data_IF_845259149463
#
_entry.id   IF_845259149463
#
_cell.length_a   1.000
_cell.length_b   1.000
_cell.length_c   1.000
_cell.angle_alpha   90.00
_cell.angle_beta   90.00
_cell.angle_gamma   90.00
#
_symmetry.space_group_name_H-M   'P 1'
#
loop_
_entity.id
_entity.type
_entity.pdbx_description
1 polymer ?
#
# COMPACT_ATOMS: atom_id res chain seq x y z
N UNK A 1 16.25 -5.76 12.54
CA UNK A 1 15.01 -5.68 12.61
C UNK A 1 14.11 -4.86 11.51
N UNK A 2 13.78 -5.83 10.13
CA UNK A 2 13.27 -4.74 9.39
C UNK A 2 11.71 -3.95 9.67
N UNK A 3 11.55 -2.73 8.88
CA UNK A 3 10.48 -2.18 9.35
C UNK A 3 9.87 -1.88 8.01
N UNK A 4 8.58 -2.66 8.31
CA UNK A 4 7.49 -3.08 7.27
C UNK A 4 6.49 -1.93 7.20
N UNK A 5 6.01 -2.08 5.72
CA UNK A 5 5.27 -0.92 5.52
C UNK A 5 4.23 -1.45 4.39
N UNK A 6 2.79 -1.79 4.81
CA UNK A 6 1.50 -2.27 4.01
C UNK A 6 0.99 -1.20 4.03
N UNK A 7 0.18 -0.90 2.90
CA UNK A 7 -0.86 -0.04 2.56
C UNK A 7 -1.85 -0.98 1.76
N UNK A 8 -3.05 -0.36 2.36
CA UNK A 8 -4.08 -1.14 0.82
C UNK A 8 -5.25 0.47 0.52
N UNK A 9 -5.05 0.52 -0.75
CA UNK A 9 -5.87 1.50 -1.64
C UNK A 9 -7.09 0.61 -2.51
N UNK A 10 -8.19 1.60 -2.48
CA UNK A 10 -9.49 1.27 -3.41
C UNK A 10 -9.45 1.93 -4.02
N UNK A 11 -9.61 2.18 -5.52
CA UNK A 11 -9.95 3.11 -6.15
C UNK A 11 -10.87 3.00 -6.47
N UNK A 12 -11.85 4.03 -6.53
CA UNK A 12 -13.54 4.46 -6.38
C UNK A 12 -13.89 4.21 -7.77
N UNK A 13 -13.34 4.51 -8.66
CA UNK A 13 -14.26 3.98 -10.48
C UNK A 13 -13.18 4.19 -11.30
N UNK A 14 -13.39 2.66 -12.58
CA UNK A 14 -12.20 2.83 -13.69
C UNK A 14 -11.64 4.09 -14.21
N UNK A 15 -12.96 4.89 -14.01
CA UNK A 15 -12.41 6.24 -14.57
C UNK A 15 -10.68 7.15 -13.92
N UNK A 16 -10.82 6.68 -13.05
CA UNK A 16 -9.50 6.75 -12.32
C UNK A 16 -8.33 6.03 -12.19
N UNK A 17 -8.40 4.88 -13.00
CA UNK A 17 -7.84 3.66 -12.61
C UNK A 17 -6.71 4.07 -13.64
N UNK A 18 -6.63 4.88 -14.95
CA UNK A 18 -5.31 4.46 -15.20
C UNK A 18 -4.44 5.92 -14.82
N UNK A 19 -4.82 6.57 -14.63
CA UNK A 19 -3.96 7.64 -13.75
C UNK A 19 -3.87 7.43 -12.38
N UNK A 20 -4.27 6.48 -11.63
CA UNK A 20 -3.55 5.66 -10.78
C UNK A 20 -2.61 4.69 -11.18
N UNK A 21 -2.70 4.06 -11.91
CA UNK A 21 -2.18 3.16 -12.22
C UNK A 21 -0.59 3.77 -13.10
N UNK A 22 -0.83 4.64 -13.76
CA UNK A 22 0.52 5.20 -14.19
C UNK A 22 1.52 5.77 -13.02
N UNK A 23 0.62 6.40 -12.12
CA UNK A 23 1.11 6.76 -10.59
C UNK A 23 1.85 5.61 -9.71
N UNK A 24 0.90 4.94 -10.08
CA UNK A 24 1.54 3.75 -9.10
C UNK A 24 3.09 3.35 -9.58
N UNK A 25 2.95 3.21 -11.02
CA UNK A 25 4.01 2.45 -11.71
C UNK A 25 5.62 3.19 -11.83
N UNK A 26 5.12 4.46 -11.49
CA UNK A 26 6.34 5.76 -11.43
C UNK A 26 6.72 5.51 -10.08
N UNK A 27 5.78 5.48 -9.09
CA UNK A 27 6.54 5.27 -7.58
C UNK A 27 7.16 4.09 -7.44
N UNK A 28 6.58 2.92 -8.32
CA UNK A 28 6.87 1.71 -7.61
C UNK A 28 8.40 1.65 -8.51
N UNK A 29 8.65 2.27 -9.75
CA UNK A 29 10.18 2.42 -10.20
C UNK A 29 10.87 3.41 -9.11
N UNK A 30 10.87 4.17 -8.53
CA UNK A 30 11.45 4.91 -7.44
C UNK A 30 11.70 4.20 -6.55
N UNK A 31 11.03 2.89 -6.15
CA UNK A 31 11.08 1.98 -5.10
C UNK A 31 11.78 1.27 -4.79
N UNK A 32 11.56 0.23 -6.32
CA UNK A 32 12.81 -0.59 -6.53
C UNK A 32 14.05 -0.14 -6.60
N UNK A 33 14.55 0.91 -6.77
CA UNK A 33 15.50 1.62 -6.69
C UNK A 33 15.64 2.55 -5.45
N UNK A 34 15.32 2.50 -4.52
CA UNK A 34 15.61 3.04 -3.40
C UNK A 34 16.22 2.32 -2.11
N UNK A 35 17.21 2.92 -1.65
CA UNK A 35 18.27 2.31 -0.84
C UNK A 35 17.05 2.14 0.33
N UNK A 36 17.69 1.49 1.04
CA UNK A 36 17.50 0.18 2.09
C UNK A 36 16.03 -0.58 2.04
N UNK A 37 15.79 -0.50 0.64
CA UNK A 37 14.38 -1.40 0.29
C UNK A 37 15.43 -2.82 0.28
N UNK A 38 14.43 -4.19 0.75
CA UNK A 38 14.72 -5.30 1.34
C UNK A 38 14.15 -6.20 0.31
N UNK A 39 12.57 -5.88 0.44
CA UNK A 39 11.89 -6.77 -0.27
C UNK A 39 10.35 -6.06 -0.47
N UNK A 40 9.86 -6.03 -1.77
CA UNK A 40 8.23 -5.84 -1.51
C UNK A 40 6.96 -7.05 -2.42
N UNK A 41 5.73 -6.66 -2.20
CA UNK A 41 5.35 -7.57 -2.91
C UNK A 41 3.66 -6.30 -3.39
N UNK A 42 3.28 -6.19 -4.08
CA UNK A 42 2.16 -6.02 -4.68
C UNK A 42 1.01 -6.87 -5.13
N UNK A 43 -0.11 -6.40 -4.51
CA UNK A 43 -1.41 -7.41 -4.89
C UNK A 43 -2.67 -6.55 -5.48
N UNK A 44 -3.37 -6.99 -6.68
CA UNK A 44 -4.36 -6.17 -7.35
C UNK A 44 -5.35 -7.45 -6.80
N UNK A 45 -6.33 -7.12 -6.06
CA UNK A 45 -7.56 -7.87 -5.25
C UNK A 45 -8.82 -6.99 -6.12
N UNK A 46 -9.69 -7.82 -5.86
CA UNK A 46 -11.25 -7.42 -5.86
C UNK A 46 -11.25 -6.13 -5.61
N UNK A 47 -12.42 -5.60 -7.12
CA UNK A 47 -13.51 -4.27 -6.36
C UNK A 47 -12.19 -2.89 -6.64
N UNK A 48 -10.80 -3.13 -7.52
CA UNK A 48 -9.80 -2.17 -7.48
C UNK A 48 -9.48 -1.40 -6.31
N UNK A 49 -9.27 -2.79 -5.89
CA UNK A 49 -8.34 -2.90 -4.36
C UNK A 49 -6.91 -3.70 -4.60
N UNK A 50 -5.77 -2.58 -4.81
CA UNK A 50 -4.27 -2.82 -4.30
C UNK A 50 -3.81 -2.80 -3.26
N UNK A 51 -3.17 -3.77 -2.72
CA UNK A 51 -2.12 -3.71 -1.64
C UNK A 51 -0.46 -4.11 -2.01
N UNK A 52 -0.29 -3.20 -1.17
CA UNK A 52 1.09 -3.44 -1.00
C UNK A 52 2.33 -3.13 0.35
N UNK A 53 2.91 -4.10 0.23
CA UNK A 53 3.80 -4.47 1.58
C UNK A 53 5.35 -4.50 1.03
N UNK A 54 6.13 -3.78 2.06
CA UNK A 54 7.57 -3.65 1.49
C UNK A 54 8.25 -4.02 2.95
N UNK A 55 9.56 -4.29 2.98
CA UNK A 55 10.35 -4.34 4.15
C UNK A 55 11.72 -3.23 3.97
N UNK A 56 11.67 -2.82 4.78
CA UNK A 56 12.63 -1.51 4.92
C UNK A 56 13.87 -2.43 5.83
N UNK A 57 15.23 -1.87 5.81
CA UNK A 57 16.25 -1.85 6.93
C UNK A 57 16.01 -1.19 8.19
N UNK A 58 15.12 0.09 8.04
CA UNK A 58 14.60 0.84 8.88
C UNK A 58 13.58 1.89 8.79
N UNK A 59 12.92 2.23 9.40
CA UNK A 59 11.91 3.41 8.92
C UNK A 59 12.65 5.16 8.51
N UNK A 60 13.63 5.38 8.13
CA UNK A 60 14.21 6.43 7.62
C UNK A 60 14.18 6.04 6.03
N UNK A 61 15.01 4.73 5.79
CA UNK A 61 15.24 4.30 4.48
C UNK A 61 13.66 4.45 3.90
N UNK A 62 12.54 3.94 4.31
CA UNK A 62 10.91 3.98 3.93
C UNK A 62 10.74 5.77 4.01
N UNK A 63 11.13 6.79 5.11
CA UNK A 63 10.41 8.06 4.93
C UNK A 63 10.97 8.31 3.95
N UNK A 64 12.55 7.96 3.87
CA UNK A 64 13.39 8.64 2.38
C UNK A 64 12.25 8.41 1.27
N UNK A 65 11.83 7.08 0.74
CA UNK A 65 11.23 6.51 -0.58
C UNK A 65 9.52 7.57 -0.11
N UNK A 66 9.30 7.59 0.75
CA UNK A 66 7.83 8.38 1.01
C UNK A 66 8.10 9.49 0.45
N UNK A 67 9.23 10.58 0.74
CA UNK A 67 9.21 11.98 0.26
C UNK A 67 10.07 11.87 -1.01
N UNK A 68 9.68 10.76 -1.94
CA UNK A 68 10.01 10.88 -2.88
C UNK A 68 9.17 11.61 -4.44
N UNK A 69 9.56 12.23 -4.98
CA UNK A 69 9.06 12.81 -5.82
C UNK A 69 7.40 12.18 -6.56
N UNK A 70 7.67 10.74 -7.13
CA UNK A 70 6.78 9.84 -7.71
C UNK A 70 5.79 9.54 -6.53
N UNK A 71 6.10 9.12 -5.29
CA UNK A 71 5.07 9.02 -4.41
C UNK A 71 4.77 9.69 -3.83
N UNK A 72 5.23 11.13 -3.85
CA UNK A 72 4.97 12.71 -3.33
C UNK A 72 3.42 13.27 -4.25
N UNK A 73 3.60 13.04 -5.61
CA UNK A 73 2.60 12.97 -6.43
C UNK A 73 1.51 12.79 -6.44
N UNK A 74 1.64 11.25 -6.24
CA UNK A 74 0.60 10.26 -6.44
C UNK A 74 -0.09 10.30 -5.24
N UNK A 75 0.52 10.80 -3.65
CA UNK A 75 -0.37 10.89 -2.00
C UNK A 75 -1.03 12.14 -2.51
N UNK A 76 -0.65 13.50 -3.56
CA UNK A 76 -1.41 14.85 -3.50
C UNK A 76 -2.87 13.99 -4.45
N UNK A 77 -2.71 12.98 -5.15
CA UNK A 77 -3.91 12.75 -5.86
C UNK A 77 -4.93 11.41 -5.04
N UNK A 78 -4.61 11.02 -4.59
CA UNK A 78 -4.79 9.58 -3.35
C UNK A 78 -6.14 10.39 -3.12
N UNK A 79 -6.49 11.39 -2.11
CA UNK A 79 -8.23 11.58 -1.65
C UNK A 79 -8.48 11.59 -2.49
N UNK A 80 -8.65 11.91 -3.89
CA UNK A 80 -9.43 12.30 -5.05
C UNK A 80 -9.89 10.61 -5.45
N UNK A 81 -8.68 10.03 -6.11
CA UNK A 81 -8.27 8.45 -6.53
C UNK A 81 -9.46 7.36 -6.21
N UNK A 82 -8.97 7.32 -4.66
CA UNK A 82 -9.34 6.49 -3.77
C UNK A 82 -10.74 6.92 -2.75
N UNK A 83 -11.41 6.00 -2.50
CA UNK A 83 -12.24 5.77 -1.51
C UNK A 83 -12.74 5.34 -0.31
N UNK A 84 -10.90 4.33 -0.34
CA UNK A 84 -10.48 3.46 0.39
C UNK A 84 -9.13 3.63 0.62
N UNK A 85 -8.56 3.80 2.08
CA UNK A 85 -7.28 4.07 2.18
C UNK A 85 -6.49 3.77 3.76
N UNK A 86 -5.94 2.70 3.62
CA UNK A 86 -5.59 2.50 5.23
C UNK A 86 -3.66 1.89 4.89
N UNK A 87 -3.17 1.81 6.38
CA UNK A 87 -1.94 1.40 6.01
C UNK A 87 -1.58 1.42 7.99
N UNK A 88 -0.80 0.51 7.47
CA UNK A 88 -0.25 -0.09 9.04
C UNK A 88 1.78 -0.13 9.00
N UNK A 89 1.99 -0.21 9.94
CA UNK A 89 3.99 0.23 9.75
C UNK A 89 3.88 -0.61 11.42
N UNK A 90 5.18 -1.90 11.46
CA UNK A 90 5.53 -2.50 12.53
C UNK A 90 7.43 -2.75 12.09
N UNK A 91 7.93 -3.51 13.36
CA UNK A 91 9.39 -3.79 13.13
C UNK A 91 8.85 -5.40 13.11
N UNK A 92 9.51 -5.91 12.82
CA UNK A 92 9.88 -8.11 12.91
C UNK A 92 10.95 -8.32 12.99
N UNK A 93 11.37 -9.13 13.72
CA UNK A 93 12.63 -10.11 13.67
C UNK A 93 13.21 -10.39 12.39
N UNK A 94 12.42 -11.29 11.67
CA UNK A 94 12.53 -12.18 10.21
C UNK A 94 12.52 -11.10 9.10
N UNK A 95 13.89 -11.59 8.26
CA UNK A 95 13.85 -10.61 7.08
C UNK A 95 12.87 -11.58 5.71
N UNK A 96 11.84 -12.12 6.05
CA UNK A 96 10.88 -12.20 5.52
C UNK A 96 9.66 -11.78 5.45
N UNK A 97 8.92 -11.44 4.19
CA UNK A 97 7.45 -10.89 3.77
C UNK A 97 6.77 -11.72 4.16
N UNK A 98 5.82 -11.33 5.19
CA UNK A 98 4.40 -12.29 5.58
C UNK A 98 3.55 -12.34 4.01
N UNK A 99 2.83 -13.41 4.74
CA UNK A 99 1.88 -14.08 3.94
C UNK A 99 0.60 -13.19 3.70
N UNK A 100 -0.41 -13.10 2.82
CA UNK A 100 -1.48 -11.64 3.00
C UNK A 100 -2.35 -11.96 3.92
N UNK A 101 -2.83 -12.86 4.30
CA UNK A 101 -3.21 -13.34 5.61
C UNK A 101 -3.35 -12.16 6.55
N UNK A 102 -1.68 -12.44 7.34
CA UNK A 102 -1.40 -12.09 8.06
C UNK A 102 -1.10 -10.27 8.01
N UNK A 103 -0.79 -10.09 6.58
CA UNK A 103 -0.52 -8.43 6.23
C UNK A 103 -1.93 -7.90 6.70
N UNK A 104 -3.00 -8.69 6.33
CA UNK A 104 -4.60 -8.21 6.35
C UNK A 104 -4.68 -7.81 7.72
N UNK A 105 -4.60 -8.97 8.45
CA UNK A 105 -4.96 -9.52 9.69
C UNK A 105 -4.21 -8.22 10.59
N UNK A 106 -3.02 -8.20 10.33
CA UNK A 106 -2.47 -6.97 11.23
C UNK A 106 -2.74 -5.29 10.87
N UNK A 107 -3.08 -5.21 9.52
CA UNK A 107 -3.50 -3.68 8.94
C UNK A 107 -5.15 -3.75 9.38
N UNK A 108 -5.85 -4.53 9.53
CA UNK A 108 -7.15 -4.49 10.00
C UNK A 108 -7.18 -4.35 11.66
N UNK A 109 -6.59 -5.27 12.35
CA UNK A 109 -6.65 -4.70 14.20
C UNK A 109 -5.75 -3.56 14.26
N UNK A 110 -4.63 -2.86 13.99
CA UNK A 110 -3.70 -2.12 14.11
C UNK A 110 -3.28 -0.61 13.20
N UNK A 111 -4.22 -1.14 12.18
CA UNK A 111 -3.89 0.00 11.07
C UNK A 111 -4.74 1.16 10.99
N UNK A 112 -4.38 1.94 10.37
CA UNK A 112 -4.78 3.67 9.93
C UNK A 112 -5.54 3.84 8.83
N UNK A 113 -6.35 5.12 9.47
CA UNK A 113 -6.80 5.32 7.84
C UNK A 113 -6.08 6.58 7.31
N UNK A 114 -6.24 6.45 6.01
CA UNK A 114 -5.60 7.40 5.10
C UNK A 114 -6.66 8.78 4.90
N UNK A 115 -6.86 10.04 4.68
CA UNK A 115 -7.92 10.80 4.26
C UNK A 115 -8.11 10.37 3.41
N UNK A 116 -9.65 10.21 2.60
CA UNK A 116 -10.27 10.42 1.46
C UNK A 116 -11.16 11.33 1.21
N UNK A 117 -11.50 11.56 0.11
CA UNK A 117 -12.69 13.00 -0.23
C UNK A 117 -13.66 12.25 -0.36
N UNK A 118 -14.10 11.17 -0.83
CA UNK A 118 -15.15 10.09 -1.11
C UNK A 118 -15.13 9.03 -0.02
N UNK A 119 -14.97 8.81 1.02
CA UNK A 119 -14.89 7.31 1.40
C UNK A 119 -16.35 6.59 1.83
N UNK A 120 -15.97 5.66 1.61
CA UNK A 120 -17.06 4.39 1.56
C UNK A 120 -17.30 4.12 3.18
N UNK A 121 -18.65 3.21 2.82
CA UNK A 121 -19.25 2.59 3.85
C UNK A 121 -17.98 2.13 5.26
N UNK A 122 -17.26 0.74 4.37
CA UNK A 122 -16.17 0.50 4.81
C UNK A 122 -14.49 1.14 5.35
N UNK A 123 -14.50 2.46 4.62
CA UNK A 123 -13.85 3.41 5.16
C UNK A 123 -14.35 3.92 6.55
N UNK A 124 -15.55 4.59 6.98
CA UNK A 124 -16.43 5.34 7.35
C UNK A 124 -15.54 4.13 8.71
N UNK A 125 -16.49 3.09 8.53
CA UNK A 125 -16.55 2.24 9.98
C UNK A 125 -14.96 1.45 10.14
N UNK A 126 -14.34 2.03 9.21
CA UNK A 126 -13.40 0.81 9.60
C UNK A 126 -12.90 -1.00 9.23
N UNK A 127 -13.84 -1.14 8.67
CA UNK A 127 -14.16 -2.82 7.94
C UNK A 127 -13.86 -2.63 6.64
N UNK A 128 -12.61 -3.45 6.82
CA UNK A 128 -12.78 -3.75 5.33
C UNK A 128 -12.99 -5.46 4.45
N UNK A 129 -13.34 -5.66 3.58
CA UNK A 129 -13.48 -7.08 3.32
C UNK A 129 -11.96 -7.74 3.26
N UNK A 130 -12.21 -8.95 4.13
CA UNK A 130 -11.20 -10.02 3.54
C UNK A 130 -10.75 -9.73 2.09
N UNK A 131 -9.21 -9.74 1.68
CA UNK A 131 -8.74 -10.16 0.70
C UNK A 131 -9.40 -11.63 -0.26
N UNK A 132 -9.82 -11.25 -1.78
CA UNK A 132 -10.33 -12.37 -2.27
C UNK A 132 -9.55 -12.50 -3.23
N UNK A 133 -8.83 -12.00 -4.09
CA UNK A 133 -7.86 -12.37 -5.26
C UNK A 133 -6.50 -12.48 -5.37
N UNK A 134 -5.78 -13.21 -5.23
CA UNK A 134 -3.93 -13.11 -5.16
C UNK A 134 -3.74 -13.95 -6.35
N UNK A 135 -4.29 -13.83 -7.48
CA UNK A 135 -3.40 -14.36 -8.97
C UNK A 135 -3.05 -13.26 -9.27
N UNK A 136 -3.03 -12.18 -8.87
CA UNK A 136 -2.09 -10.47 -9.93
C UNK A 136 -1.49 -10.69 -8.26
N UNK A 137 -0.90 -10.80 -8.22
CA UNK A 137 0.34 -11.03 -7.03
C UNK A 137 1.91 -10.72 -8.12
N UNK A 138 2.44 -9.54 -7.75
CA UNK A 138 4.03 -8.93 -8.39
C UNK A 138 5.19 -8.65 -7.08
N UNK A 139 6.40 -9.35 -7.27
CA UNK A 139 7.23 -8.88 -6.54
C UNK A 139 7.88 -7.75 -6.97
N UNK A 140 8.03 -7.01 -6.01
CA UNK A 140 8.71 -5.58 -5.99
C UNK A 140 10.35 -5.54 -6.36
N UNK A 141 10.37 -6.59 -5.26
CA UNK A 141 12.45 -6.89 -4.95
C UNK A 141 12.33 -8.38 -4.70
#
# INVERSE_FOLDING_TARGET
>A
MPFVSVTRLRVKSLFFLFSFMRSNEASVKELKSSSGLLMGKELIDKKLTFWTITLWEDEEAMKKFRGSLSHRKAMLNLPKWCNEASYHHWIQEENECPNWTTISDKLFSEGKLSKVRNPSNAQITNQFPPIQWTKSERKLK
#
